data_IF_664630849722
#
_entry.id   IF_664630849722
#
_cell.length_a   1.000
_cell.length_b   1.000
_cell.length_c   1.000
_cell.angle_alpha   90.00
_cell.angle_beta   90.00
_cell.angle_gamma   90.00
#
_symmetry.space_group_name_H-M   'P 1'
#
loop_
_entity.id
_entity.type
_entity.pdbx_description
1 polymer ?
#
# COMPACT_ATOMS: atom_id res chain seq x y z
N UNK A 1 -24.44 -15.41 9.74
CA UNK A 1 -24.78 -14.43 9.12
C UNK A 1 -23.96 -13.25 10.37
N UNK A 2 -24.62 -13.45 11.11
CA UNK A 2 -24.57 -11.78 12.18
C UNK A 2 -22.89 -12.35 13.06
N UNK A 3 -22.47 -13.50 13.05
CA UNK A 3 -21.01 -13.76 13.53
C UNK A 3 -19.94 -13.20 12.72
N UNK A 4 -20.23 -13.55 11.76
CA UNK A 4 -19.00 -12.84 10.40
C UNK A 4 -19.15 -11.46 9.86
N UNK A 5 -20.62 -10.67 10.05
CA UNK A 5 -20.57 -9.26 9.80
C UNK A 5 -19.74 -8.49 11.27
N UNK A 6 -20.18 -9.08 12.35
CA UNK A 6 -19.25 -8.65 14.14
C UNK A 6 -17.76 -8.85 13.38
N UNK A 7 -17.36 -10.23 13.49
CA UNK A 7 -16.03 -10.36 13.03
C UNK A 7 -15.67 -9.23 11.91
N UNK A 8 -15.99 -9.36 11.04
CA UNK A 8 -15.71 -8.25 9.68
C UNK A 8 -16.01 -6.95 9.92
N UNK A 9 -16.87 -6.04 10.51
CA UNK A 9 -17.08 -4.72 11.07
C UNK A 9 -15.90 -4.59 12.57
N UNK A 10 -15.45 -5.40 13.39
CA UNK A 10 -14.48 -5.26 14.22
C UNK A 10 -12.96 -5.45 12.91
N UNK A 11 -13.05 -6.31 12.39
CA UNK A 11 -11.33 -6.31 11.90
C UNK A 11 -11.32 -4.80 10.95
N UNK A 12 -12.63 -4.19 10.46
CA UNK A 12 -12.48 -2.77 9.89
C UNK A 12 -12.44 -1.56 11.34
N UNK A 13 -12.97 -1.61 11.68
CA UNK A 13 -12.65 -0.91 13.09
C UNK A 13 -11.63 -1.04 13.44
N UNK A 14 -10.48 -2.13 13.94
CA UNK A 14 -9.59 -2.21 14.09
C UNK A 14 -8.15 -1.57 13.32
N UNK A 15 -8.71 -1.93 12.01
CA UNK A 15 -8.26 -1.40 10.34
C UNK A 15 -7.84 0.23 10.54
N UNK A 16 -8.90 1.02 10.74
CA UNK A 16 -9.34 2.13 10.80
C UNK A 16 -8.06 2.98 11.97
N UNK A 17 -8.22 2.57 12.82
CA UNK A 17 -7.49 2.69 14.00
C UNK A 17 -5.76 2.12 13.83
N UNK A 18 -5.41 1.63 12.54
CA UNK A 18 -4.36 1.09 12.83
C UNK A 18 -2.65 1.91 13.21
N UNK A 19 -3.33 3.00 12.35
CA UNK A 19 -1.83 4.23 12.58
C UNK A 19 -1.61 4.59 13.79
N UNK A 20 -2.86 4.83 14.86
CA UNK A 20 -2.53 4.63 16.43
C UNK A 20 -2.51 3.95 16.87
N UNK A 21 -2.60 2.42 16.87
CA UNK A 21 -2.02 1.02 16.92
C UNK A 21 -0.67 0.92 17.23
N UNK A 22 -0.52 1.24 15.71
CA UNK A 22 1.56 1.51 15.52
C UNK A 22 2.08 2.32 16.00
N UNK A 23 1.57 3.71 16.60
CA UNK A 23 2.16 4.43 17.44
C UNK A 23 2.44 4.48 18.84
N UNK A 24 1.04 4.00 19.42
CA UNK A 24 1.09 3.56 20.83
C UNK A 24 1.88 2.19 20.95
N UNK A 25 2.62 1.45 20.05
CA UNK A 25 3.43 -0.01 20.24
C UNK A 25 4.92 0.51 19.87
N UNK A 26 4.99 1.45 19.32
CA UNK A 26 6.42 1.67 19.13
C UNK A 26 6.81 2.60 20.85
N UNK A 27 5.48 3.49 21.10
CA UNK A 27 5.75 4.39 22.33
C UNK A 27 6.05 3.76 23.46
N UNK A 28 5.10 2.45 23.78
CA UNK A 28 5.33 1.20 25.02
C UNK A 28 6.51 1.11 24.75
N UNK A 29 6.95 0.56 23.33
CA UNK A 29 7.83 -0.75 23.51
C UNK A 29 9.51 0.07 23.85
N UNK A 30 9.72 1.17 22.93
CA UNK A 30 11.09 2.72 23.17
C UNK A 30 10.84 2.76 24.64
N UNK A 31 9.75 3.22 25.05
CA UNK A 31 9.57 3.79 27.04
C UNK A 31 9.75 2.26 27.61
N UNK A 32 9.83 1.14 27.38
CA UNK A 32 10.43 -0.03 28.44
C UNK A 32 11.45 0.00 28.06
N UNK A 33 12.17 0.15 26.71
CA UNK A 33 13.37 -0.26 26.19
C UNK A 33 14.55 0.69 26.86
N UNK A 34 14.04 1.85 27.28
CA UNK A 34 14.87 3.34 27.94
C UNK A 34 14.71 2.86 29.17
N UNK A 35 14.14 2.59 29.38
CA UNK A 35 14.09 2.03 31.40
C UNK A 35 14.92 1.06 31.55
N UNK A 36 15.02 -0.13 30.23
CA UNK A 36 15.95 -1.03 30.74
C UNK A 36 17.50 -0.66 30.77
N UNK A 37 17.99 0.07 29.68
CA UNK A 37 18.80 0.31 29.37
C UNK A 37 19.49 1.58 29.98
N UNK A 38 19.01 3.06 30.48
CA UNK A 38 19.20 4.10 31.27
C UNK A 38 19.18 3.74 32.62
N UNK A 39 17.84 3.12 33.23
CA UNK A 39 17.64 2.91 34.65
C UNK A 39 18.49 1.49 35.17
N UNK A 40 17.64 0.44 34.41
CA UNK A 40 18.06 -0.57 35.11
C UNK A 40 19.15 -1.55 34.48
N UNK A 41 20.14 -1.08 33.75
CA UNK A 41 21.41 -1.61 33.54
C UNK A 41 22.19 -0.56 33.24
N UNK A 42 22.16 0.96 33.25
CA UNK A 42 22.79 1.88 33.32
C UNK A 42 23.64 2.43 34.52
N UNK A 43 25.25 2.64 34.41
CA UNK A 43 25.72 2.78 35.53
C UNK A 43 25.80 4.72 35.10
N UNK A 44 25.38 5.28 34.29
CA UNK A 44 25.14 7.03 34.52
C UNK A 44 23.40 7.68 34.79
N UNK A 45 24.06 7.84 35.96
CA UNK A 45 23.04 8.71 36.54
C UNK A 45 22.39 9.59 35.80
N UNK A 46 23.41 10.78 34.70
CA UNK A 46 22.90 11.77 33.96
C UNK A 46 21.53 11.13 33.15
N UNK A 47 22.20 9.72 31.73
CA UNK A 47 21.11 8.74 31.70
C UNK A 47 19.97 8.63 32.25
N UNK A 48 19.90 8.25 33.41
CA UNK A 48 18.76 7.48 34.23
C UNK A 48 17.76 9.25 34.36
N UNK A 49 18.54 10.25 35.00
CA UNK A 49 17.83 11.69 35.26
C UNK A 49 17.38 12.27 33.84
N UNK A 50 17.80 11.81 32.71
CA UNK A 50 17.00 12.14 30.90
C UNK A 50 16.04 11.44 31.11
N UNK A 51 16.12 10.04 31.49
CA UNK A 51 14.55 8.85 31.08
C UNK A 51 13.94 9.38 32.40
N UNK A 52 14.60 9.23 33.88
CA UNK A 52 13.29 9.83 34.89
C UNK A 52 12.43 11.55 34.49
N UNK A 53 13.37 12.24 33.78
CA UNK A 53 12.30 13.56 33.42
C UNK A 53 11.74 13.62 32.22
N UNK A 54 11.59 12.12 31.88
CA UNK A 54 10.62 12.00 30.78
C UNK A 54 11.01 12.69 29.47
N UNK A 55 11.59 13.43 29.11
CA UNK A 55 12.21 14.25 28.28
C UNK A 55 12.25 13.23 27.18
N UNK A 56 12.84 12.10 27.30
CA UNK A 56 13.32 11.44 26.18
C UNK A 56 11.72 10.73 25.22
N UNK A 57 11.15 10.15 26.33
CA UNK A 57 9.81 9.95 26.03
C UNK A 57 9.07 11.15 25.12
N UNK A 58 8.83 12.53 25.82
CA UNK A 58 8.54 13.36 24.86
C UNK A 58 8.95 13.82 23.53
N UNK A 59 10.11 13.73 23.41
CA UNK A 59 11.18 13.54 22.12
C UNK A 59 10.37 12.40 21.18
N UNK A 60 10.64 11.17 21.65
CA UNK A 60 10.03 10.52 20.79
C UNK A 60 8.66 10.77 20.25
N UNK A 61 7.75 11.33 21.18
CA UNK A 61 6.16 11.03 21.36
C UNK A 61 6.11 12.12 20.30
N UNK A 62 6.56 13.76 20.13
CA UNK A 62 6.98 14.83 19.39
C UNK A 62 7.21 14.55 17.95
N UNK A 63 8.57 13.45 17.91
CA UNK A 63 8.98 13.30 16.54
C UNK A 63 7.78 12.42 15.52
N UNK A 64 7.29 11.56 16.23
CA UNK A 64 6.61 10.52 15.19
C UNK A 64 5.35 11.18 15.21
N UNK A 65 4.79 12.03 16.19
CA UNK A 65 3.31 12.40 16.15
C UNK A 65 3.60 13.63 14.93
N UNK A 66 4.71 14.42 14.57
CA UNK A 66 5.21 15.01 13.71
C UNK A 66 5.18 14.55 12.30
N UNK A 67 5.96 13.26 12.55
CA UNK A 67 5.81 12.16 11.46
C UNK A 67 5.11 11.71 10.47
N UNK A 68 3.51 11.63 11.68
CA UNK A 68 2.36 11.83 10.45
C UNK A 68 1.56 12.85 10.63
N UNK A 69 1.47 13.71 11.21
CA UNK A 69 0.86 15.19 10.77
C UNK A 69 1.65 15.56 9.23
N UNK A 70 2.80 15.48 9.79
CA UNK A 70 3.55 15.79 8.14
C UNK A 70 3.13 15.16 6.95
N UNK A 71 3.17 13.91 7.61
CA UNK A 71 2.36 13.21 6.66
C UNK A 71 0.91 13.15 5.90
N UNK A 72 0.72 13.32 6.66
CA UNK A 72 -1.06 14.00 6.02
C UNK A 72 -0.98 15.07 5.30
N UNK A 73 -0.47 16.21 6.08
CA UNK A 73 -0.41 17.42 5.30
C UNK A 73 0.31 16.97 3.83
N UNK A 74 1.59 16.64 3.49
CA UNK A 74 2.31 16.43 2.29
C UNK A 74 1.23 15.30 1.50
N UNK A 75 0.26 14.65 2.17
CA UNK A 75 -0.72 14.04 1.40
C UNK A 75 -1.89 14.23 0.70
N UNK A 76 -2.08 15.44 1.31
CA UNK A 76 -3.26 16.53 1.40
C UNK A 76 -2.72 17.25 -0.05
N UNK A 77 -2.02 17.93 0.46
CA UNK A 77 -0.75 18.83 -0.48
C UNK A 77 -0.22 18.76 -1.85
N UNK A 78 0.43 17.37 -1.68
CA UNK A 78 1.51 17.26 -3.17
C UNK A 78 0.41 16.11 -3.79
N UNK A 79 1.12 16.08 -5.15
CA UNK A 79 0.36 14.48 -5.85
C UNK A 79 1.64 13.99 -6.03
N UNK A 80 1.52 12.95 -5.86
CA UNK A 80 2.15 11.52 -4.98
C UNK A 80 3.45 11.58 -5.42
N UNK A 81 3.94 11.86 -7.01
CA UNK A 81 5.23 11.61 -7.77
C UNK A 81 6.27 13.09 -6.96
N UNK A 82 5.55 14.29 -6.20
CA UNK A 82 6.40 15.01 -5.59
C UNK A 82 6.62 15.16 -4.37
N UNK A 83 5.90 13.97 -3.90
CA UNK A 83 5.89 13.95 -2.17
C UNK A 83 6.66 12.47 -2.51
N UNK A 84 7.43 11.93 -3.60
CA UNK A 84 7.63 10.00 -3.56
C UNK A 84 9.13 10.41 -2.60
N UNK A 85 10.13 11.35 -2.74
CA UNK A 85 11.26 11.38 -1.99
C UNK A 85 10.61 11.37 -0.39
N UNK A 86 9.57 11.96 0.27
CA UNK A 86 9.33 12.52 1.52
C UNK A 86 8.75 11.00 1.83
N UNK A 87 8.00 10.55 1.39
CA UNK A 87 7.19 8.87 1.40
C UNK A 87 8.74 8.22 1.84
N UNK A 88 9.45 7.89 1.02
CA UNK A 88 10.80 7.13 1.34
C UNK A 88 11.68 6.89 2.51
N UNK A 89 12.01 8.55 2.55
CA UNK A 89 12.48 8.59 4.03
C UNK A 89 11.40 7.93 5.02
N UNK A 90 10.70 8.56 5.00
CA UNK A 90 9.60 8.36 6.69
C UNK A 90 9.42 6.85 6.37
N UNK A 91 8.91 5.69 5.38
CA UNK A 91 8.93 4.62 5.29
C UNK A 91 10.64 3.77 6.07
N UNK A 92 11.38 4.57 5.48
CA UNK A 92 12.51 4.15 6.15
C UNK A 92 12.68 3.94 7.86
N UNK A 93 12.50 5.19 7.95
CA UNK A 93 12.59 5.65 9.65
C UNK A 93 11.40 5.14 10.24
N UNK A 94 9.99 4.84 10.22
CA UNK A 94 9.49 3.86 10.29
C UNK A 94 9.41 2.36 10.32
N UNK A 95 9.96 1.48 9.03
CA UNK A 95 10.50 0.30 8.82
C UNK A 95 11.23 -0.04 10.33
N UNK A 96 12.25 1.04 10.46
CA UNK A 96 13.40 0.94 11.39
C UNK A 96 12.46 0.54 13.00
N UNK A 97 12.36 1.81 13.02
CA UNK A 97 11.49 1.47 14.03
C UNK A 97 10.44 0.39 15.08
N UNK A 98 9.48 0.13 13.78
CA UNK A 98 8.37 -0.74 14.44
C UNK A 98 9.50 -2.34 13.93
N UNK A 99 10.23 -2.31 13.08
CA UNK A 99 10.95 -3.83 13.32
C UNK A 99 11.68 -3.76 14.43
N UNK A 100 12.31 -2.80 15.24
CA UNK A 100 13.10 -2.74 16.48
C UNK A 100 11.96 -2.93 17.43
N UNK A 101 10.52 -2.20 17.79
CA UNK A 101 9.37 -2.62 18.37
C UNK A 101 9.18 -4.10 18.31
N UNK A 102 9.05 -4.84 17.10
CA UNK A 102 8.56 -6.32 17.50
C UNK A 102 9.87 -6.88 17.26
N UNK A 103 10.91 -6.68 17.06
CA UNK A 103 11.76 -7.66 17.24
C UNK A 103 12.43 -7.60 19.26
N UNK A 104 11.99 -6.50 20.08
CA UNK A 104 12.16 -6.31 21.48
C UNK A 104 11.09 -6.74 22.03
N UNK A 105 9.74 -6.73 21.64
CA UNK A 105 8.87 -6.76 21.94
C UNK A 105 8.71 -8.43 22.36
N UNK A 106 9.28 -9.19 21.01
CA UNK A 106 9.34 -10.53 20.86
C UNK A 106 10.37 -11.47 21.74
N UNK A 107 11.53 -10.79 22.01
CA UNK A 107 12.48 -10.77 22.47
C UNK A 107 11.90 -11.07 24.63
N UNK A 108 11.41 -9.66 24.87
CA UNK A 108 11.03 -9.71 26.08
C UNK A 108 9.85 -10.91 26.52
N UNK A 109 9.27 -10.77 25.52
CA UNK A 109 8.17 -12.10 25.56
C UNK A 109 8.30 -13.87 25.50
N UNK A 110 9.69 -13.97 25.10
CA UNK A 110 10.62 -15.21 24.93
C UNK A 110 10.92 -15.19 26.32
N UNK A 111 11.80 -13.94 26.81
CA UNK A 111 12.71 -14.54 28.09
C UNK A 111 11.68 -14.55 29.41
N UNK A 112 10.45 -13.50 29.35
CA UNK A 112 9.93 -14.15 30.60
C UNK A 112 9.34 -15.08 29.92
N UNK A 113 8.92 -15.78 29.28
CA UNK A 113 8.08 -17.73 28.93
C UNK A 113 6.80 -17.54 29.02
N UNK A 114 6.31 -18.72 29.22
CA UNK A 114 4.73 -19.42 29.62
C UNK A 114 4.65 -19.57 31.07
N UNK A 115 5.62 -19.23 31.78
CA UNK A 115 5.46 -19.63 33.38
C UNK A 115 6.18 -18.58 34.09
N UNK A 116 5.40 -17.33 33.83
CA UNK A 116 6.38 -16.17 34.79
C UNK A 116 6.67 -16.58 36.27
N UNK A 117 7.25 -16.23 37.19
CA UNK A 117 7.23 -16.14 38.46
C UNK A 117 6.21 -14.74 38.93
N UNK A 118 4.94 -15.48 40.01
CA UNK A 118 4.24 -14.67 41.02
C UNK A 118 5.27 -13.40 41.90
N UNK A 119 4.81 -12.21 41.75
CA UNK A 119 5.32 -10.70 42.64
C UNK A 119 4.36 -10.71 43.59
N UNK A 120 4.92 -10.87 44.83
CA UNK A 120 4.52 -10.93 45.78
C UNK A 120 4.61 -9.01 46.58
N UNK A 121 4.01 -8.82 47.38
CA UNK A 121 4.43 -7.98 48.42
C UNK A 121 4.59 -7.81 49.62
N UNK A 122 6.17 -7.71 49.73
CA UNK A 122 7.22 -8.20 50.84
C UNK A 122 6.63 -7.10 52.25
N UNK A 123 6.71 -6.01 51.84
CA UNK A 123 6.63 -4.52 52.57
C UNK A 123 5.50 -3.44 52.51
N UNK A 124 4.65 -3.90 53.15
CA UNK A 124 3.65 -2.95 53.52
C UNK A 124 3.62 -1.98 54.76
N UNK A 125 4.56 -0.65 54.16
CA UNK A 125 5.18 0.37 55.02
C UNK A 125 3.95 0.90 56.10
N UNK A 126 3.60 0.78 57.39
CA UNK A 126 2.26 0.99 57.83
C UNK A 126 2.18 2.17 57.93
N UNK A 127 2.93 3.44 57.44
CA UNK A 127 3.17 4.91 57.51
C UNK A 127 2.89 4.88 55.90
N UNK A 128 2.61 3.91 54.80
CA UNK A 128 2.50 4.83 53.77
C UNK A 128 2.14 3.44 53.28
N UNK A 129 0.53 3.26 53.15
CA UNK A 129 -0.19 1.89 53.16
C UNK A 129 0.20 1.35 51.02
N UNK A 130 0.17 2.81 50.14
CA UNK A 130 0.83 1.93 49.02
C UNK A 130 2.53 2.19 48.55
N UNK A 131 3.04 1.26 49.41
CA UNK A 131 4.89 1.50 49.34
C UNK A 131 5.06 -0.02 49.33
N UNK A 132 4.20 -0.71 48.15
CA UNK A 132 4.76 -2.04 47.69
C UNK A 132 6.04 -2.60 46.99
N UNK A 133 6.89 -3.19 47.69
CA UNK A 133 8.42 -3.48 46.92
C UNK A 133 7.98 -4.62 46.45
N UNK A 134 7.51 -5.00 45.54
CA UNK A 134 7.09 -6.40 44.87
C UNK A 134 8.69 -7.26 44.42
N UNK A 135 8.99 -8.93 45.29
CA UNK A 135 9.78 -9.71 45.02
C UNK A 135 8.87 -10.86 44.03
N UNK A 136 9.70 -11.67 43.26
CA UNK A 136 9.38 -12.43 42.86
C UNK A 136 9.60 -13.79 43.44
N UNK A 137 8.59 -14.44 43.37
CA UNK A 137 8.57 -15.76 44.20
C UNK A 137 9.18 -16.86 43.54
N UNK A 138 9.98 -17.35 43.35
CA UNK A 138 10.83 -18.52 42.68
C UNK A 138 9.76 -20.30 42.33
N UNK A 139 9.01 -20.30 43.75
CA UNK A 139 8.48 -21.32 43.74
C UNK A 139 7.00 -21.32 43.39
N UNK A 140 6.22 -19.96 43.13
CA UNK A 140 5.23 -19.74 42.69
C UNK A 140 4.87 -19.23 41.63
N UNK A 141 4.52 -19.62 40.40
CA UNK A 141 4.04 -19.69 38.63
C UNK A 141 3.02 -19.28 38.24
N UNK A 142 2.54 -18.63 37.13
CA UNK A 142 1.17 -18.52 36.89
C UNK A 142 1.53 -18.68 34.96
N UNK A 143 0.21 -19.19 34.31
CA UNK A 143 0.62 -19.63 33.21
C UNK A 143 0.44 -18.03 32.60
N UNK A 144 0.90 -17.59 31.37
CA UNK A 144 1.02 -16.20 31.13
C UNK A 144 -0.12 -16.25 29.71
N UNK A 145 -0.65 -15.40 29.31
CA UNK A 145 -2.09 -15.47 29.15
C UNK A 145 -1.21 -14.50 27.62
N UNK A 146 -0.46 -13.38 28.16
CA UNK A 146 0.12 -12.31 27.08
C UNK A 146 1.05 -13.23 26.07
N UNK A 147 2.08 -14.04 26.23
CA UNK A 147 2.80 -14.77 25.75
C UNK A 147 1.71 -15.92 25.10
N UNK A 148 0.88 -16.86 25.59
CA UNK A 148 -0.24 -17.23 24.74
C UNK A 148 -0.45 -16.54 23.45
N UNK A 149 -1.25 -15.19 23.76
CA UNK A 149 -1.61 -14.17 22.65
C UNK A 149 -0.26 -14.33 21.83
N UNK A 150 0.99 -13.79 21.92
CA UNK A 150 1.44 -13.72 21.55
C UNK A 150 2.14 -14.71 20.15
N UNK A 151 2.25 -16.11 20.66
CA UNK A 151 2.69 -17.17 19.87
C UNK A 151 1.42 -17.26 19.15
N UNK A 152 0.06 -17.02 19.61
CA UNK A 152 -0.97 -17.15 18.71
C UNK A 152 -1.05 -15.99 17.14
N UNK A 153 -0.35 -15.01 17.59
CA UNK A 153 -0.63 -13.36 16.94
C UNK A 153 0.51 -13.75 15.65
N UNK A 154 2.18 -14.69 16.13
CA UNK A 154 3.18 -15.19 15.33
C UNK A 154 2.78 -16.16 14.74
N UNK A 155 2.51 -16.89 14.86
CA UNK A 155 1.46 -18.56 14.23
C UNK A 155 0.98 -18.04 12.85
N UNK A 156 0.70 -16.85 12.81
CA UNK A 156 -0.05 -16.36 10.96
C UNK A 156 1.25 -16.42 10.55
N UNK A 157 2.41 -16.47 10.74
CA UNK A 157 3.36 -15.71 9.97
C UNK A 157 3.90 -17.10 9.62
N UNK A 158 4.18 -18.61 10.33
CA UNK A 158 4.32 -19.74 9.51
C UNK A 158 2.99 -20.45 9.34
N UNK A 159 1.97 -20.10 9.03
CA UNK A 159 0.60 -20.43 8.45
C UNK A 159 0.66 -21.09 6.64
N UNK A 160 1.54 -20.44 6.30
CA UNK A 160 1.88 -20.49 4.67
C UNK A 160 2.99 -21.94 4.73
N UNK A 161 3.94 -21.81 5.63
CA UNK A 161 5.10 -23.02 5.70
C UNK A 161 4.25 -24.04 6.13
N UNK A 162 3.24 -23.61 7.05
CA UNK A 162 2.44 -25.09 7.65
C UNK A 162 1.38 -25.86 6.42
N UNK A 163 0.64 -24.83 5.52
CA UNK A 163 -0.34 -25.48 4.86
C UNK A 163 0.29 -25.65 3.62
N UNK A 164 1.46 -25.63 3.20
CA UNK A 164 1.85 -26.05 1.97
C UNK A 164 3.64 -26.52 2.27
N UNK A 165 3.89 -27.33 2.71
CA UNK A 165 5.30 -27.28 3.07
C UNK A 165 6.27 -27.62 1.78
N UNK A 166 5.62 -28.34 0.98
CA UNK A 166 6.43 -28.69 -0.29
C UNK A 166 6.84 -27.55 -1.36
N UNK A 167 5.82 -26.67 -1.34
CA UNK A 167 5.68 -25.30 -2.10
C UNK A 167 6.86 -24.35 -1.89
N UNK A 168 7.12 -24.79 -0.28
CA UNK A 168 7.75 -23.91 0.77
C UNK A 168 9.19 -24.32 0.84
N UNK A 169 9.65 -25.80 1.05
CA UNK A 169 10.30 -26.31 0.63
C UNK A 169 11.55 -26.37 -0.73
N UNK A 170 10.55 -26.24 -1.42
CA UNK A 170 11.08 -26.02 -3.08
C UNK A 170 11.47 -24.53 -3.63
N UNK A 171 10.40 -23.90 -2.94
CA UNK A 171 11.00 -22.15 -3.16
C UNK A 171 11.64 -21.21 -1.97
N UNK A 172 12.13 -22.16 -1.06
CA UNK A 172 12.62 -21.28 0.37
C UNK A 172 13.63 -20.18 0.40
N UNK A 173 14.26 -19.74 -1.51
CA UNK A 173 14.93 -18.98 -1.15
C UNK A 173 13.92 -17.40 -1.15
N UNK A 174 12.50 -17.82 -2.80
CA UNK A 174 11.88 -16.50 -2.46
C UNK A 174 11.16 -16.35 -1.38
N UNK A 175 10.28 -17.47 -0.85
CA UNK A 175 9.95 -17.24 0.45
C UNK A 175 10.31 -16.42 1.59
N UNK A 176 11.57 -16.82 1.55
CA UNK A 176 12.50 -15.73 2.97
C UNK A 176 12.56 -15.17 2.31
N UNK A 177 13.18 -14.63 1.06
CA UNK A 177 13.32 -13.25 0.82
C UNK A 177 11.94 -11.98 0.72
N UNK A 178 10.67 -12.70 0.52
CA UNK A 178 9.90 -12.33 0.10
C UNK A 178 9.34 -11.77 1.58
N UNK A 179 9.64 -12.75 2.55
CA UNK A 179 9.06 -12.72 4.21
C UNK A 179 10.00 -11.11 4.85
N UNK A 180 10.77 -11.12 4.19
CA UNK A 180 11.93 -10.13 4.88
C UNK A 180 11.18 -8.99 4.30
N UNK A 181 11.07 -8.80 2.55
CA UNK A 181 10.62 -7.46 2.45
C UNK A 181 9.58 -6.77 2.74
N UNK A 182 8.33 -8.20 2.95
CA UNK A 182 6.90 -7.72 3.83
C UNK A 182 7.75 -7.07 5.35
N UNK A 183 7.94 -7.85 6.09
CA UNK A 183 8.36 -7.62 7.27
C UNK A 183 8.76 -5.73 7.57
N UNK A 184 9.71 -5.50 5.94
CA UNK A 184 10.77 -4.16 6.29
C UNK A 184 9.14 -3.09 5.23
N UNK A 185 8.64 -3.79 4.64
CA UNK A 185 7.38 -2.70 4.17
C UNK A 185 5.95 -2.67 4.66
N UNK A 186 5.82 -3.31 6.24
CA UNK A 186 4.46 -3.27 7.31
C UNK A 186 4.35 -2.21 7.44
N UNK A 187 5.37 -1.13 7.65
CA UNK A 187 5.40 0.31 8.07
C UNK A 187 4.79 1.09 7.21
N UNK A 188 5.13 1.28 6.23
CA UNK A 188 4.73 1.64 4.54
C UNK A 188 3.06 1.40 4.46
N UNK A 189 2.66 0.20 4.63
CA UNK A 189 1.41 -0.13 4.27
C UNK A 189 0.35 0.21 5.47
N UNK A 190 1.06 0.32 6.66
CA UNK A 190 0.18 0.76 7.86
C UNK A 190 0.02 2.14 8.26
N UNK A 191 1.40 2.90 7.51
CA UNK A 191 1.34 4.74 7.99
C UNK A 191 1.46 5.16 6.44
N UNK A 192 2.20 5.15 5.67
CA UNK A 192 2.25 5.91 4.58
C UNK A 192 0.96 5.70 3.73
N UNK A 193 0.73 4.11 3.00
CA UNK A 193 -0.71 3.99 2.14
C UNK A 193 -1.53 3.98 3.08
N UNK A 194 -1.68 3.50 4.59
CA UNK A 194 -2.98 3.85 4.75
C UNK A 194 -3.28 5.54 4.88
N UNK A 195 -2.59 6.56 5.51
CA UNK A 195 -2.64 7.93 5.28
C UNK A 195 -2.97 8.40 4.45
N UNK A 196 -1.93 8.22 3.21
CA UNK A 196 -2.20 8.79 1.73
C UNK A 196 -3.71 8.23 1.45
N UNK A 197 -4.14 6.76 1.27
CA UNK A 197 -5.37 6.59 0.80
C UNK A 197 -6.44 7.13 1.81
N UNK A 198 -6.07 7.77 2.97
CA UNK A 198 -7.21 8.14 3.84
C UNK A 198 -7.16 10.00 3.01
N UNK A 199 -5.86 10.39 3.04
CA UNK A 199 -6.23 11.66 2.27
C UNK A 199 -6.60 12.07 0.78
N UNK A 200 -6.66 10.55 0.16
CA UNK A 200 -7.46 10.90 -1.35
C UNK A 200 -8.24 10.23 -1.64
N UNK A 201 -9.03 9.98 -0.72
CA UNK A 201 -10.73 9.43 -0.72
C UNK A 201 -11.43 9.70 -1.64
N UNK A 202 -11.08 11.06 -2.33
CA UNK A 202 -12.06 11.78 -3.64
C UNK A 202 -11.52 11.03 -4.77
N UNK A 203 -10.28 10.13 -4.72
CA UNK A 203 -9.75 10.01 -6.22
C UNK A 203 -10.38 8.34 -6.15
N UNK A 204 -11.72 7.52 -5.50
CA UNK A 204 -12.14 6.33 -5.58
C UNK A 204 -13.32 6.87 -6.41
N UNK A 205 -13.11 7.00 -7.57
CA UNK A 205 -14.12 6.78 -8.42
C UNK A 205 -14.63 5.46 -8.49
N UNK A 206 -15.60 4.76 -8.30
CA UNK A 206 -15.94 3.40 -8.29
C UNK A 206 -16.40 3.53 -9.63
N UNK A 207 -15.62 3.72 -10.82
CA UNK A 207 -15.63 3.36 -12.11
C UNK A 207 -16.73 3.96 -12.82
N UNK A 208 -17.02 5.13 -11.92
CA UNK A 208 -18.15 6.25 -12.17
C UNK A 208 -17.62 8.00 -13.29
N UNK A 209 -16.08 7.48 -13.36
CA UNK A 209 -15.22 9.06 -13.95
C UNK A 209 -15.89 8.41 -15.91
N UNK A 210 -16.49 9.53 -15.98
CA UNK A 210 -16.87 9.57 -17.40
C UNK A 210 -15.19 9.94 -17.98
N UNK A 211 -14.82 8.47 -18.50
CA UNK A 211 -13.60 8.64 -19.21
C UNK A 211 -13.57 9.73 -20.08
N UNK A 212 -12.15 10.64 -20.43
CA UNK A 212 -12.55 11.41 -21.17
C UNK A 212 -12.43 11.48 -22.93
N UNK A 213 -12.49 10.32 -23.33
CA UNK A 213 -12.81 9.62 -24.83
C UNK A 213 -13.86 9.61 -24.80
N UNK A 214 -14.54 10.43 -25.12
CA UNK A 214 -16.22 10.26 -25.47
C UNK A 214 -17.17 11.47 -25.95
N UNK A 215 -16.62 12.21 -27.16
CA UNK A 215 -17.44 13.30 -27.04
C UNK A 215 -18.79 13.62 -26.86
N UNK A 216 -19.22 14.99 -26.20
CA UNK A 216 -19.87 16.25 -26.13
C UNK A 216 -21.67 15.53 -25.63
N UNK A 217 -21.39 14.82 -24.84
CA UNK A 217 -22.81 14.32 -24.76
C UNK A 217 -23.49 15.19 -23.05
N UNK A 218 -21.66 15.97 -22.51
CA UNK A 218 -22.00 16.17 -20.91
C UNK A 218 -21.80 18.24 -21.09
N UNK A 219 -22.08 18.80 -21.64
CA UNK A 219 -21.60 20.21 -21.75
C UNK A 219 -22.53 20.68 -20.44
N UNK A 220 -23.76 20.25 -20.42
CA UNK A 220 -24.38 20.66 -19.57
C UNK A 220 -24.54 20.04 -17.63
N UNK A 221 -22.92 19.12 -17.97
CA UNK A 221 -22.91 18.32 -16.61
C UNK A 221 -21.39 18.52 -16.12
N UNK A 222 -20.81 19.37 -16.45
CA UNK A 222 -19.45 20.01 -16.33
C UNK A 222 -19.88 20.77 -15.11
N UNK A 223 -20.36 21.05 -15.02
CA UNK A 223 -20.42 22.12 -13.37
C UNK A 223 -21.23 21.34 -12.51
N UNK A 224 -21.97 20.26 -12.74
CA UNK A 224 -22.35 19.48 -12.12
C UNK A 224 -21.27 18.15 -11.35
N UNK A 225 -20.28 18.07 -12.63
CA UNK A 225 -18.69 17.33 -12.58
C UNK A 225 -18.05 17.86 -11.65
N UNK A 226 -17.78 19.55 -11.68
CA UNK A 226 -17.31 20.28 -11.03
C UNK A 226 -17.87 19.98 -9.24
N UNK A 227 -19.03 20.17 -9.33
CA UNK A 227 -19.61 20.49 -8.27
C UNK A 227 -19.49 19.12 -7.17
N UNK A 228 -19.30 18.07 -7.49
CA UNK A 228 -19.36 16.97 -7.30
C UNK A 228 -18.06 16.54 -6.94
N UNK A 229 -16.88 16.50 -7.71
CA UNK A 229 -15.75 16.85 -7.49
C UNK A 229 -15.09 17.63 -5.86
N UNK A 230 -15.83 18.75 -6.04
CA UNK A 230 -16.06 19.52 -4.94
C UNK A 230 -16.35 18.80 -3.47
N UNK A 231 -17.80 18.53 -3.84
CA UNK A 231 -18.46 17.31 -2.73
C UNK A 231 -17.40 16.72 -2.41
N UNK A 232 -17.03 15.23 -3.20
CA UNK A 232 -15.49 14.61 -2.68
C UNK A 232 -14.69 14.96 -2.00
N UNK A 233 -13.98 16.54 -2.35
CA UNK A 233 -12.89 17.06 -1.80
C UNK A 233 -13.74 17.21 -0.54
N UNK A 234 -14.69 18.09 -0.17
CA UNK A 234 -15.18 18.46 1.01
C UNK A 234 -15.50 16.78 2.24
N UNK A 235 -16.00 16.19 1.89
CA UNK A 235 -16.20 14.33 2.26
C UNK A 235 -15.03 14.15 2.59
N UNK A 236 -14.10 14.15 1.53
CA UNK A 236 -12.78 13.65 2.13
C UNK A 236 -11.70 14.68 3.04
N UNK A 237 -11.89 16.01 3.55
CA UNK A 237 -11.58 16.58 4.42
C UNK A 237 -11.89 16.27 5.50
N UNK A 238 -13.30 15.93 5.82
CA UNK A 238 -13.95 15.67 7.16
C UNK A 238 -14.06 14.57 7.50
N UNK A 239 -13.64 13.70 6.57
CA UNK A 239 -13.66 11.90 6.73
C UNK A 239 -11.81 11.96 7.49
N UNK A 240 -10.96 12.21 7.00
CA UNK A 240 -9.76 12.52 7.37
C UNK A 240 -9.59 12.99 8.39
N UNK A 241 -10.04 13.76 9.00
CA UNK A 241 -10.17 14.54 10.21
C UNK A 241 -11.24 13.50 11.50
N UNK A 242 -11.80 13.12 11.06
CA UNK A 242 -12.69 12.11 12.03
C UNK A 242 -11.94 10.93 12.10
N UNK A 243 -11.10 10.73 11.09
CA UNK A 243 -10.14 9.36 10.98
C UNK A 243 -9.33 9.61 12.14
N UNK A 244 -8.28 10.83 11.71
CA UNK A 244 -7.18 11.13 12.93
C UNK A 244 -7.86 11.16 13.76
N UNK A 245 -8.63 11.93 14.51
CA UNK A 245 -9.34 12.44 15.83
C UNK A 245 -9.69 10.72 16.23
N UNK A 246 -10.42 9.52 15.58
CA UNK A 246 -10.17 8.33 15.89
C UNK A 246 -9.09 7.76 16.17
N UNK A 247 -8.17 7.84 15.74
CA UNK A 247 -6.20 7.37 16.21
C UNK A 247 -5.82 8.61 17.58
N UNK A 248 -6.17 9.19 17.39
CA UNK A 248 -5.86 9.80 18.30
C UNK A 248 -6.64 9.61 19.82
N UNK A 249 -7.54 9.42 19.86
CA UNK A 249 -8.35 9.12 20.63
C UNK A 249 -8.45 7.34 21.09
N UNK A 250 -7.99 6.49 20.39
CA UNK A 250 -7.51 5.11 20.32
C UNK A 250 -6.21 5.34 21.00
N UNK A 251 -5.07 6.06 20.94
CA UNK A 251 -3.99 6.20 22.04
C UNK A 251 -4.28 6.30 23.31
N UNK A 252 -5.21 7.69 23.11
CA UNK A 252 -5.64 8.10 24.51
C UNK A 252 -5.96 7.15 25.53
N UNK A 253 -7.46 6.33 24.85
CA UNK A 253 -7.53 5.22 25.31
C UNK A 253 -6.56 4.12 25.89
N UNK A 254 -5.65 3.72 25.39
CA UNK A 254 -4.39 2.56 25.73
C UNK A 254 -3.82 3.34 26.55
N UNK A 255 -3.36 4.71 26.44
CA UNK A 255 -3.05 5.00 27.70
C UNK A 255 -2.90 5.20 29.10
N UNK A 256 -4.94 5.60 29.41
CA UNK A 256 -5.67 5.90 30.12
C UNK A 256 -5.50 4.25 30.78
N UNK A 257 -5.70 3.44 29.86
CA UNK A 257 -6.18 1.97 30.27
C UNK A 257 -4.42 1.45 30.97
N UNK A 258 -3.38 1.56 30.35
CA UNK A 258 -2.60 1.38 30.80
C UNK A 258 -2.17 2.09 32.18
N UNK A 259 -1.98 3.35 32.13
CA UNK A 259 -2.09 3.45 33.32
C UNK A 259 -2.95 3.57 34.82
N UNK A 260 -4.11 3.46 34.04
CA UNK A 260 -5.33 3.02 35.41
C UNK A 260 -4.99 1.52 35.76
N UNK A 261 -4.36 0.74 35.11
CA UNK A 261 -3.98 -0.96 35.27
C UNK A 261 -2.90 -1.10 35.93
N UNK A 262 -2.11 -0.08 36.43
CA UNK A 262 -0.68 0.48 37.38
C UNK A 262 -1.10 0.69 38.62
N UNK A 263 -2.42 0.91 38.35
CA UNK A 263 -2.90 1.68 39.77
C UNK A 263 -4.70 0.77 40.60
N UNK A 264 -4.81 -0.40 39.91
CA UNK A 264 -5.60 -1.10 40.26
C UNK A 264 -4.72 -2.19 41.49
N UNK A 265 -4.23 -1.90 42.80
CA UNK A 265 -3.92 -2.09 43.91
C UNK A 265 -5.18 -3.55 44.50
N UNK A 266 -5.56 -4.05 44.08
CA UNK A 266 -6.38 -5.21 44.83
C UNK A 266 -6.04 -6.93 44.77
N UNK A 267 -5.22 -6.86 45.91
CA UNK A 267 -4.46 -8.12 46.39
C UNK A 267 -2.74 -8.04 46.49
N UNK A 268 -2.37 -8.65 47.50
CA UNK A 268 -1.20 -8.87 48.07
C UNK A 268 0.06 -9.70 47.03
N UNK A 269 -0.98 -10.08 45.85
CA UNK A 269 0.03 -10.68 44.52
C UNK A 269 -0.43 -9.68 43.36
N UNK A 270 1.08 -9.35 42.40
CA UNK A 270 0.98 -8.32 41.47
C UNK A 270 1.09 -9.47 40.18
N UNK A 271 0.04 -10.32 39.64
CA UNK A 271 -0.10 -10.71 38.62
C UNK A 271 -0.01 -9.52 37.29
N UNK A 272 1.43 -9.60 36.76
CA UNK A 272 1.57 -8.49 35.89
C UNK A 272 1.07 -8.77 34.48
N UNK A 273 0.09 -10.04 34.33
CA UNK A 273 -0.64 -10.33 33.43
C UNK A 273 -2.48 -10.66 33.43
N UNK A 274 -3.18 -10.18 34.81
CA UNK A 274 -3.99 -10.49 35.34
C UNK A 274 -4.98 -9.08 34.92
N UNK A 275 -4.03 -7.63 33.64
CA UNK A 275 -4.87 -6.43 33.37
C UNK A 275 -5.91 -6.94 32.08
N UNK A 276 -6.15 -5.37 31.87
CA UNK A 276 -6.84 -5.31 30.82
C UNK A 276 -6.50 -6.02 29.45
N UNK A 277 -4.79 -5.49 29.52
CA UNK A 277 -3.64 -5.76 28.51
C UNK A 277 -3.57 -7.18 27.97
N UNK A 278 -3.61 -8.20 28.68
CA UNK A 278 -3.75 -9.59 28.15
C UNK A 278 -4.99 -9.89 28.35
N UNK A 279 -6.20 -9.52 28.38
CA UNK A 279 -7.42 -9.88 27.98
C UNK A 279 -7.60 -9.16 26.21
N UNK A 280 -7.32 -7.84 26.17
CA UNK A 280 -7.44 -7.27 25.15
C UNK A 280 -6.38 -8.02 24.03
N UNK A 281 -4.86 -8.27 24.39
CA UNK A 281 -4.46 -9.14 23.34
C UNK A 281 -4.69 -10.51 23.08
N UNK A 282 -5.63 -11.05 23.93
CA UNK A 282 -6.58 -12.42 24.11
C UNK A 282 -7.48 -12.56 22.67
N UNK A 283 -8.62 -11.05 23.26
CA UNK A 283 -9.10 -10.74 22.52
C UNK A 283 -8.59 -10.81 20.68
N UNK A 284 -7.72 -9.79 20.37
CA UNK A 284 -6.76 -9.89 19.45
C UNK A 284 -6.13 -11.21 18.52
N UNK A 285 -5.97 -11.91 19.92
CA UNK A 285 -5.66 -13.22 19.14
C UNK A 285 -6.61 -14.32 18.51
N UNK A 286 -7.77 -13.84 19.54
CA UNK A 286 -8.92 -14.46 19.22
C UNK A 286 -9.57 -14.51 17.87
N UNK A 287 -9.29 -12.95 17.56
CA UNK A 287 -9.79 -12.67 15.98
C UNK A 287 -9.02 -13.24 14.69
N UNK A 288 -7.65 -13.76 15.56
CA UNK A 288 -6.50 -13.99 14.81
C UNK A 288 -7.00 -15.76 14.69
N UNK A 289 -7.02 -16.58 15.63
CA UNK A 289 -7.19 -17.50 15.64
C UNK A 289 -8.55 -17.72 14.57
N UNK A 290 -9.52 -17.18 14.70
CA UNK A 290 -10.44 -17.03 14.05
C UNK A 290 -10.40 -17.37 12.70
N UNK A 291 -9.77 -16.50 12.29
CA UNK A 291 -9.25 -16.42 10.74
C UNK A 291 -8.51 -17.67 10.19
N UNK A 292 -7.56 -18.48 10.97
CA UNK A 292 -6.80 -19.03 10.78
C UNK A 292 -7.68 -20.69 10.77
N UNK A 293 -8.66 -20.63 11.49
CA UNK A 293 -9.63 -22.16 11.95
C UNK A 293 -10.24 -22.00 10.50
N UNK A 294 -11.10 -20.98 9.73
CA UNK A 294 -11.77 -20.44 9.04
C UNK A 294 -10.79 -20.96 7.77
N UNK A 295 -9.81 -20.30 7.70
CA UNK A 295 -8.90 -20.63 6.47
C UNK A 295 -8.28 -22.04 6.00
N UNK A 296 -8.26 -22.66 7.69
CA UNK A 296 -7.76 -24.18 7.06
C UNK A 296 -8.71 -25.17 6.59
N UNK A 297 -10.53 -24.97 7.56
CA UNK A 297 -11.57 -25.23 7.47
C UNK A 297 -11.62 -25.49 5.52
N UNK A 298 -11.39 -23.70 4.84
CA UNK A 298 -11.58 -23.69 3.50
C UNK A 298 -10.80 -24.80 2.33
N UNK A 299 -9.64 -24.79 3.14
CA UNK A 299 -8.29 -25.53 2.12
C UNK A 299 -8.41 -26.73 2.06
N UNK A 300 -8.82 -27.30 3.49
CA UNK A 300 -9.34 -28.79 3.73
C UNK A 300 -10.31 -29.16 3.00
N UNK A 301 -11.80 -28.21 2.53
CA UNK A 301 -12.84 -28.49 1.98
C UNK A 301 -12.49 -28.50 0.42
N UNK A 302 -11.34 -27.17 -0.08
CA UNK A 302 -11.03 -27.12 -1.36
C UNK A 302 -10.20 -28.31 -1.45
N UNK A 303 -9.10 -28.96 -1.17
CA UNK A 303 -8.27 -29.62 -1.28
C UNK A 303 -9.56 -31.26 -1.36
N UNK A 304 -10.24 -31.45 -0.38
CA UNK A 304 -11.20 -32.45 -0.17
C UNK A 304 -11.90 -32.35 -1.99
N UNK A 305 -12.10 -31.32 -2.23
CA UNK A 305 -13.00 -31.43 -3.12
C UNK A 305 -12.20 -31.46 -4.87
N UNK A 306 -10.72 -31.14 -4.46
CA UNK A 306 -9.62 -30.93 -5.56
C UNK A 306 -9.30 -32.59 -5.71
N UNK A 307 -9.21 -33.44 -5.18
CA UNK A 307 -8.81 -34.73 -4.65
C UNK A 307 -10.30 -35.69 -4.92
N UNK A 308 -11.41 -35.50 -4.61
CA UNK A 308 -12.31 -36.24 -5.10
C UNK A 308 -13.63 -36.13 -6.25
N UNK A 309 -13.59 -35.11 -7.07
CA UNK A 309 -13.96 -34.63 -7.84
C UNK A 309 -13.95 -33.83 -8.80
N UNK A 310 -13.38 -34.71 -10.19
CA UNK A 310 -12.97 -34.07 -11.42
C UNK A 310 -13.13 -32.54 -12.25
N UNK A 311 -14.44 -32.67 -11.56
CA UNK A 311 -14.92 -31.25 -12.08
C UNK A 311 -13.57 -29.77 -11.46
N UNK A 312 -12.93 -30.14 -10.11
CA UNK A 312 -12.35 -29.02 -9.84
C UNK A 312 -10.97 -29.25 -9.99
N UNK A 313 -10.51 -29.92 -10.62
CA UNK A 313 -9.30 -30.22 -11.35
C UNK A 313 -9.22 -28.91 -11.98
N UNK A 314 -8.26 -28.12 -12.12
CA UNK A 314 -7.89 -26.58 -12.99
C UNK A 314 -7.20 -26.84 -13.97
N UNK A 315 -7.78 -27.16 -15.14
CA UNK A 315 -7.58 -27.08 -16.76
C UNK A 315 -6.45 -26.36 -16.87
N UNK A 316 -4.98 -26.74 -17.13
CA UNK A 316 -3.95 -26.11 -17.21
C UNK A 316 -4.70 -24.97 -18.96
N UNK A 317 -4.54 -24.06 -18.73
CA UNK A 317 -4.95 -23.08 -20.32
C UNK A 317 -4.01 -22.73 -20.57
N UNK A 318 -3.26 -22.98 -21.96
CA UNK A 318 -2.12 -22.13 -22.38
C UNK A 318 -2.68 -20.62 -22.77
N UNK A 319 -2.78 -19.79 -21.79
CA UNK A 319 -2.76 -18.49 -22.69
C UNK A 319 -2.33 -17.81 -23.75
N UNK A 320 -1.46 -18.64 -24.19
CA UNK A 320 -0.35 -18.15 -25.35
C UNK A 320 -1.37 -18.84 -26.88
N UNK A 321 -1.47 -20.04 -26.31
CA UNK A 321 -1.72 -21.20 -27.00
C UNK A 321 -3.81 -20.69 -27.02
N UNK A 322 -4.29 -20.10 -26.32
CA UNK A 322 -5.81 -19.87 -26.71
C UNK A 322 -6.03 -18.17 -27.13
N UNK A 323 -4.93 -17.27 -26.77
CA UNK A 323 -4.58 -16.22 -27.49
C UNK A 323 -4.44 -16.28 -28.77
N UNK A 324 -3.25 -17.21 -29.70
CA UNK A 324 -3.58 -17.36 -31.09
C UNK A 324 -4.48 -18.23 -31.11
N UNK A 325 -5.18 -19.12 -30.37
CA UNK A 325 -6.52 -19.96 -31.51
C UNK A 325 -7.33 -18.32 -31.88
N UNK A 326 -7.89 -17.76 -30.51
CA UNK A 326 -8.92 -16.12 -30.65
C UNK A 326 -8.31 -15.65 -32.02
N UNK A 327 -6.89 -15.22 -31.74
CA UNK A 327 -6.76 -14.40 -32.96
C UNK A 327 -6.65 -15.00 -34.19
N UNK A 328 -6.81 -16.44 -34.58
CA UNK A 328 -6.72 -17.38 -35.43
C UNK A 328 -8.60 -17.64 -35.99
N UNK A 329 -8.95 -17.29 -35.16
CA UNK A 329 -10.64 -17.41 -35.10
C UNK A 329 -11.74 -16.34 -35.00
N UNK A 330 -10.87 -15.26 -34.47
CA UNK A 330 -11.76 -13.89 -34.70
C UNK A 330 -11.76 -13.48 -36.49
N UNK A 331 -12.84 -13.76 -36.74
CA UNK A 331 -12.68 -13.34 -38.38
C UNK A 331 -13.43 -11.76 -38.21
N UNK A 332 -13.72 -11.14 -36.81
CA UNK A 332 -14.28 -9.54 -36.94
C UNK A 332 -14.19 -8.76 -35.48
N UNK A 333 -12.95 -8.31 -35.79
CA UNK A 333 -12.39 -7.36 -34.43
C UNK A 333 -11.10 -7.57 -33.97
N UNK A 334 -10.34 -7.37 -34.97
CA UNK A 334 -9.02 -6.69 -34.67
C UNK A 334 -9.57 -5.56 -33.58
N UNK A 335 -8.93 -5.32 -32.17
CA UNK A 335 -9.14 -3.81 -31.60
C UNK A 335 -9.41 -2.43 -32.49
N UNK A 336 -10.25 -1.61 -32.22
CA UNK A 336 -9.90 -0.12 -32.83
C UNK A 336 -8.71 0.24 -33.40
N UNK A 337 -7.82 -0.34 -32.29
CA UNK A 337 -6.49 0.44 -31.76
C UNK A 337 -5.64 -0.53 -32.77
N UNK A 338 -5.96 -1.71 -33.10
CA UNK A 338 -5.22 -2.45 -34.17
C UNK A 338 -5.60 -2.09 -35.50
N UNK A 339 -6.51 -1.51 -35.55
CA UNK A 339 -7.52 -1.43 -37.35
C UNK A 339 -6.30 -0.24 -37.20
N UNK A 340 -6.42 1.05 -36.23
CA UNK A 340 -5.68 1.88 -36.43
C UNK A 340 -4.62 2.18 -37.10
N UNK A 341 -3.68 1.30 -35.74
CA UNK A 341 -2.48 0.82 -36.10
C UNK A 341 -1.65 0.31 -37.54
N UNK A 342 -2.93 -0.91 -38.09
CA UNK A 342 -2.73 -1.03 -39.22
C UNK A 342 -3.01 -0.13 -40.52
N UNK A 343 -3.98 0.60 -40.20
CA UNK A 343 -4.04 1.39 -41.57
C UNK A 343 -2.84 2.43 -41.65
N UNK A 344 -2.37 3.10 -40.02
CA UNK A 344 -1.09 3.45 -40.14
C UNK A 344 -0.37 3.22 -40.76
N UNK A 345 0.30 1.61 -40.46
CA UNK A 345 1.55 0.96 -41.15
C UNK A 345 1.12 1.00 -42.77
N UNK A 346 0.13 0.91 -43.07
CA UNK A 346 -0.54 0.76 -44.55
C UNK A 346 -0.02 2.34 -44.99
N UNK A 347 -0.66 3.34 -44.49
CA UNK A 347 0.31 4.61 -45.05
C UNK A 347 2.00 4.58 -44.92
N UNK A 348 2.62 4.68 -43.86
CA UNK A 348 3.38 4.97 -44.37
C UNK A 348 4.63 3.42 -44.98
N UNK A 349 4.03 2.13 -45.20
CA UNK A 349 4.32 1.70 -46.28
C UNK A 349 4.47 2.38 -47.73
N UNK A 350 3.12 2.93 -48.29
CA UNK A 350 2.77 3.15 -49.40
C UNK A 350 3.79 4.80 -49.11
N UNK A 351 3.59 5.30 -48.37
CA UNK A 351 4.96 6.52 -48.18
C UNK A 351 6.17 6.53 -49.01
N UNK A 352 6.39 5.35 -47.90
CA UNK A 352 8.22 4.93 -47.93
C UNK A 352 8.32 3.70 -49.29
N UNK A 353 6.77 3.37 -49.89
CA UNK A 353 7.53 2.15 -50.72
C UNK A 353 8.79 2.25 -51.37
N UNK A 354 9.33 2.93 -52.17
CA UNK A 354 10.88 2.79 -53.28
C UNK A 354 11.45 2.77 -52.13
N UNK A 355 11.54 3.25 -50.99
CA UNK A 355 12.60 2.92 -50.42
C UNK A 355 12.74 1.59 -49.19
N UNK A 356 11.28 1.37 -48.87
CA UNK A 356 11.22 0.04 -48.64
C UNK A 356 11.74 -0.83 -49.37
N UNK A 357 11.01 -0.87 -50.85
CA UNK A 357 11.44 -1.64 -52.09
C UNK A 357 13.09 -1.80 -51.98
N UNK A 358 13.91 -0.38 -52.39
CA UNK A 358 15.23 -0.66 -52.27
C UNK A 358 15.92 -1.25 -51.11
N UNK A 359 15.87 -1.40 -50.14
CA UNK A 359 15.85 -2.69 -48.62
C UNK A 359 16.04 -3.71 -48.85
N UNK A 360 14.88 -3.89 -49.53
CA UNK A 360 14.21 -5.26 -49.55
C UNK A 360 15.32 -5.84 -50.62
N UNK A 361 15.21 -5.45 -52.13
CA UNK A 361 16.34 -6.30 -53.02
C UNK A 361 17.63 -6.12 -52.44
N UNK A 362 18.31 -5.26 -51.74
CA UNK A 362 19.55 -5.65 -50.95
C UNK A 362 19.57 -6.97 -49.65
N UNK A 363 18.51 -7.45 -49.63
CA UNK A 363 18.46 -8.31 -48.72
C UNK A 363 18.19 -9.81 -49.24
N UNK A 364 17.46 -9.82 -50.57
CA UNK A 364 16.51 -10.80 -51.28
C UNK A 364 16.78 -10.68 -52.73
N UNK A 365 18.13 -11.70 -52.75
CA UNK A 365 18.78 -12.21 -54.20
C UNK A 365 18.00 -13.46 -54.37
N UNK A 366 16.37 -13.74 -55.15
CA UNK A 366 15.95 -14.76 -55.64
C UNK A 366 14.50 -14.55 -54.79
N UNK A 367 13.17 -14.15 -55.32
CA UNK A 367 12.19 -15.09 -55.24
C UNK A 367 11.37 -13.97 -56.08
N UNK A 368 10.59 -15.11 -56.93
CA UNK A 368 9.38 -14.79 -58.36
C UNK A 368 8.38 -13.41 -57.73
N UNK A 369 8.23 -12.84 -58.73
CA UNK A 369 7.03 -12.02 -58.62
C UNK A 369 5.50 -12.41 -58.17
N UNK A 370 5.57 -12.54 -57.08
CA UNK A 370 4.15 -12.74 -56.33
C UNK A 370 3.48 -11.88 -55.70
N UNK A 371 2.67 -11.50 -55.97
CA UNK A 371 2.01 -10.21 -54.65
C UNK A 371 2.13 -10.74 -53.22
N UNK A 372 3.01 -9.46 -52.59
CA UNK A 372 3.40 -9.81 -50.60
C UNK A 372 2.24 -9.65 -50.11
N UNK A 373 2.19 -10.35 -49.31
CA UNK A 373 0.63 -10.65 -48.10
C UNK A 373 1.14 -9.00 -47.16
N UNK A 374 -0.45 -8.92 -47.04
CA UNK A 374 -0.32 -7.78 -46.12
C UNK A 374 0.77 -7.41 -44.98
N UNK A 375 0.54 -8.54 -44.07
CA UNK A 375 1.59 -9.01 -43.23
C UNK A 375 3.43 -8.61 -43.26
N UNK A 376 3.45 -9.35 -44.86
CA UNK A 376 4.75 -8.78 -45.06
C UNK A 376 5.37 -7.31 -45.40
N UNK A 377 3.99 -6.85 -46.15
CA UNK A 377 4.30 -5.38 -46.26
C UNK A 377 4.51 -5.10 -44.94
N UNK A 378 3.65 -4.91 -43.79
CA UNK A 378 3.96 -4.72 -42.37
C UNK A 378 5.23 -4.86 -41.91
N UNK A 379 5.76 -6.09 -41.89
CA UNK A 379 7.45 -6.64 -41.38
C UNK A 379 8.21 -5.69 -41.90
N UNK A 380 8.31 -5.36 -43.14
CA UNK A 380 8.91 -4.67 -43.66
C UNK A 380 8.74 -3.74 -43.48
N UNK A 381 7.72 -2.24 -43.49
CA UNK A 381 7.88 -1.14 -43.23
C UNK A 381 7.99 -1.34 -41.64
N UNK A 382 7.99 -1.91 -40.23
CA UNK A 382 8.26 -1.83 -39.00
C UNK A 382 9.72 -2.32 -39.50
N UNK A 383 10.61 -3.12 -40.12
CA UNK A 383 12.04 -2.88 -40.59
C UNK A 383 12.52 -2.01 -40.74
N UNK A 384 12.01 -1.39 -41.63
CA UNK A 384 12.50 -0.04 -42.28
C UNK A 384 12.34 1.23 -41.18
N UNK A 385 11.50 1.20 -40.11
CA UNK A 385 11.29 2.20 -39.20
C UNK A 385 12.33 2.33 -37.83
N UNK A 386 12.45 0.53 -37.73
CA UNK A 386 13.51 0.54 -36.65
C UNK A 386 14.97 0.64 -37.13
N UNK A 387 15.02 0.05 -38.49
CA UNK A 387 16.17 0.75 -39.13
C UNK A 387 16.74 2.42 -39.45
N UNK A 388 15.47 3.37 -39.39
CA UNK A 388 15.29 4.69 -39.33
C UNK A 388 15.75 4.82 -37.98
N UNK A 389 15.22 4.77 -36.83
CA UNK A 389 15.21 4.86 -35.61
C UNK A 389 16.49 4.28 -35.31
N UNK A 390 16.75 3.62 -35.38
CA UNK A 390 18.24 2.86 -35.50
C UNK A 390 19.50 4.04 -35.71
N UNK A 391 20.03 4.99 -36.36
CA UNK A 391 20.53 5.69 -36.92
C UNK A 391 20.39 7.13 -36.45
N UNK A 392 19.17 7.19 -35.47
CA UNK A 392 18.40 8.26 -34.86
C UNK A 392 18.73 7.77 -33.09
N UNK A 393 19.96 7.59 -32.99
CA UNK A 393 20.25 7.17 -31.91
C UNK A 393 19.35 8.13 -30.58
N UNK A 394 18.52 8.10 -29.76
CA UNK A 394 17.63 8.40 -28.32
C UNK A 394 17.47 6.97 -27.69
N UNK A 395 17.68 7.17 -26.52
CA UNK A 395 16.95 5.56 -25.71
C UNK A 395 15.84 5.64 -25.42
N UNK A 396 15.38 4.19 -25.42
CA UNK A 396 14.28 3.51 -24.96
C UNK A 396 13.23 4.14 -23.68
N UNK A 397 14.20 5.01 -22.73
CA UNK A 397 13.96 5.74 -21.66
C UNK A 397 12.83 6.80 -21.83
N UNK A 398 12.87 7.33 -23.36
CA UNK A 398 12.44 8.27 -23.60
C UNK A 398 10.57 8.50 -23.70
N UNK A 399 10.28 7.07 -24.11
CA UNK A 399 8.71 6.91 -24.47
C UNK A 399 7.60 7.32 -23.48
N UNK A 400 8.04 7.03 -23.02
CA UNK A 400 7.28 7.37 -21.10
C UNK A 400 6.99 8.08 -21.14
N UNK A 401 7.88 9.47 -21.30
CA UNK A 401 8.05 10.94 -21.26
C UNK A 401 7.63 11.88 -22.15
N UNK A 402 7.79 11.35 -23.42
CA UNK A 402 6.63 12.08 -24.67
C UNK A 402 5.22 12.01 -24.75
N UNK A 403 4.77 10.68 -24.49
CA UNK A 403 3.49 10.46 -24.60
C UNK A 403 2.70 11.92 -23.24
N UNK A 404 3.65 12.32 -22.57
CA UNK A 404 2.98 13.39 -21.70
C UNK A 404 3.21 14.95 -22.11
N UNK A 405 4.33 14.51 -22.97
CA UNK A 405 4.98 16.53 -23.37
C UNK A 405 3.49 16.29 -24.94
N UNK A 406 3.39 15.08 -25.42
CA UNK A 406 2.92 15.08 -26.53
C UNK A 406 0.86 15.49 -26.04
N UNK A 407 0.92 14.57 -25.18
CA UNK A 407 -0.47 15.25 -24.16
C UNK A 407 -1.04 16.84 -23.98
N UNK A 408 0.28 17.52 -23.16
CA UNK A 408 0.40 18.82 -22.77
C UNK A 408 0.11 19.70 -23.97
N UNK A 409 0.62 19.07 -25.28
CA UNK A 409 0.27 19.83 -26.62
C UNK A 409 -1.20 19.66 -27.03
N UNK A 410 -1.30 18.64 -27.33
CA UNK A 410 -2.80 18.09 -27.56
C UNK A 410 -3.67 18.76 -26.86
N UNK A 411 -3.96 18.67 -25.52
CA UNK A 411 -4.84 19.66 -24.76
C UNK A 411 -4.70 20.89 -24.87
N UNK A 412 -2.93 21.48 -25.18
CA UNK A 412 -3.22 23.05 -25.51
C UNK A 412 -3.87 23.15 -26.93
N UNK A 413 -3.74 21.95 -27.77
CA UNK A 413 -4.16 23.11 -29.17
C UNK A 413 -5.57 22.49 -29.43
N UNK A 414 -6.90 21.25 -28.53
CA UNK A 414 -7.71 21.74 -28.42
C UNK A 414 -8.44 22.55 -27.43
N UNK A 415 -7.31 23.41 -26.55
CA UNK A 415 -7.94 24.60 -26.06
C UNK A 415 -8.51 25.59 -26.93
N UNK A 416 -7.09 25.80 -27.68
CA UNK A 416 -7.06 26.92 -28.81
C UNK A 416 -8.55 26.58 -29.77
N UNK A 417 -8.57 24.91 -30.58
CA UNK A 417 -9.51 24.89 -31.41
C UNK A 417 -11.65 24.97 -30.39
N UNK A 418 -10.95 24.52 -29.37
CA UNK A 418 -12.38 25.13 -28.43
C UNK A 418 -12.77 26.43 -29.07
N UNK A 419 -11.68 27.55 -28.44
CA UNK A 419 -11.98 28.89 -28.28
C UNK A 419 -12.08 29.22 -29.64
N UNK A 420 -11.50 29.00 -30.92
CA UNK A 420 -11.56 29.23 -31.89
C UNK A 420 -12.60 28.73 -32.52
N UNK A 421 -13.29 28.04 -32.31
CA UNK A 421 -15.07 27.35 -32.79
C UNK A 421 -15.88 28.47 -31.89
N UNK A 422 -15.40 28.54 -30.99
CA UNK A 422 -16.42 29.64 -29.92
C UNK A 422 -16.59 30.92 -30.56
N UNK A 423 -15.43 31.47 -30.77
CA UNK A 423 -15.22 32.72 -31.22
C UNK A 423 -16.06 32.80 -32.80
N UNK A 424 -15.52 31.61 -33.79
CA UNK A 424 -16.47 31.84 -35.30
C UNK A 424 -17.80 31.77 -35.20
N UNK A 425 -18.49 31.36 -34.22
CA UNK A 425 -19.72 31.18 -33.99
C UNK A 425 -20.49 32.45 -33.77
N UNK A 426 -19.65 33.44 -33.23
CA UNK A 426 -19.74 34.76 -33.23
C UNK A 426 -19.54 35.83 -34.09
N UNK A 427 -18.44 35.57 -34.96
CA UNK A 427 -18.22 36.04 -36.00
C UNK A 427 -16.92 37.03 -35.93
N UNK A 428 -16.33 36.48 -34.96
CA UNK A 428 -14.85 37.18 -34.20
C UNK A 428 -13.76 36.58 -34.21
N UNK A 429 -12.99 37.35 -34.75
CA UNK A 429 -11.37 36.89 -35.13
C UNK A 429 -10.36 36.61 -33.67
N UNK A 430 -9.70 35.34 -33.54
CA UNK A 430 -8.66 35.44 -32.19
C UNK A 430 -7.13 36.07 -32.48
N UNK A 431 -6.87 36.93 -31.44
CA UNK A 431 -5.45 38.08 -31.74
C UNK A 431 -4.17 36.77 -31.84
N UNK A 432 -3.27 36.15 -32.42
CA UNK A 432 -2.23 35.82 -32.45
C UNK A 432 -1.71 36.03 -30.44
N UNK A 433 -1.24 36.71 -30.30
CA UNK A 433 -1.12 37.34 -28.96
C UNK A 433 -1.81 36.62 -27.91
N UNK A 434 -3.05 36.77 -27.80
CA UNK A 434 -3.80 36.14 -27.00
C UNK A 434 -4.08 34.43 -27.20
N UNK A 435 -3.74 34.11 -28.52
CA UNK A 435 -3.55 32.24 -28.89
C UNK A 435 -2.57 31.88 -28.44
N UNK A 436 -1.44 32.79 -27.57
CA UNK A 436 -0.29 32.28 -26.87
C UNK A 436 -0.77 32.35 -25.47
N UNK A 437 -1.67 33.47 -24.38
CA UNK A 437 -1.66 33.28 -24.12
C UNK A 437 -2.87 32.10 -23.22
N UNK A 438 -3.61 31.53 -24.31
CA UNK A 438 -3.89 30.28 -24.17
C UNK A 438 -3.77 29.45 -24.68
N UNK A 439 -2.61 29.11 -25.17
CA UNK A 439 -1.50 28.24 -24.70
C UNK A 439 -0.66 27.97 -23.72
N UNK A 440 -0.69 28.80 -23.21
CA UNK A 440 0.31 28.65 -21.99
C UNK A 440 1.65 28.52 -22.18
N UNK A 441 2.71 27.61 -21.42
CA UNK A 441 4.04 27.53 -21.59
C UNK A 441 4.47 26.78 -23.28
N UNK A 442 3.59 26.13 -23.52
CA UNK A 442 3.45 25.22 -24.52
C UNK A 442 3.82 25.55 -26.06
N UNK A 443 4.88 25.40 -26.65
CA UNK A 443 5.18 25.88 -27.84
C UNK A 443 4.30 24.91 -29.03
N UNK A 444 3.54 26.17 -29.63
CA UNK A 444 2.74 25.27 -30.61
C UNK A 444 3.35 26.05 -32.14
N UNK A 445 3.11 24.96 -33.29
CA UNK A 445 3.61 25.45 -34.60
C UNK A 445 2.71 25.82 -35.60
#
# INVERSE_FOLDING_TARGET
MCFFMIYLATLYLLQFLTVGAMFVTIMIFFDQFFKLLFVETGDSQFLTDVYNNGILKKVLFSAYLGMIFLSTFVSIALPIDRAMGYFRIVAIIMAVLMLASIAGITYFLAQRGFFPPVSTCLNVNPKQPNSCEFQDDPNETYFSMLCLAGVIMLSMYILPMLMRPLDFLSNFKNYTLGFCSYMLMMPVFTNVFQIYAMCNLHDVSWGNRPTSTGQEAFSANKQQQVNSENDYKVYRTNFVLIWLLGNVAYYIAIIEVVDSSNGAEIGEVRDSDAGYLAYFSLYLAGLVAFRVIFAIIYILKWKCRYNCLGSYKVAQVNLLDEFKKIKKTSAGGESTDDEEINKELDKLYEENKDRIGSMADESMMRSSMHEKSRRQLHDETIGYIAKKDAKEHESDEDYDFKEFEDAEVEEAEDRIYSEYKKRQAVGEAIDPDELADIAGNVPIQ
#
